data_IF_529068380717
#
_entry.id   IF_529068380717
#
_cell.length_a   1.000
_cell.length_b   1.000
_cell.length_c   1.000
_cell.angle_alpha   90.00
_cell.angle_beta   90.00
_cell.angle_gamma   90.00
#
_symmetry.space_group_name_H-M   'P 1'
#
loop_
_entity.id
_entity.type
_entity.pdbx_description
1 polymer ?
#
# COMPACT_ATOMS: atom_id res chain seq x y z
N UNK A 1 -7.91 -5.23 8.85
CA UNK A 1 -6.94 -6.39 10.33
C UNK A 1 -5.94 -6.36 9.60
N UNK A 2 -5.55 -7.63 8.37
CA UNK A 2 -4.85 -7.85 7.83
C UNK A 2 -3.87 -6.57 7.47
N UNK A 3 -4.03 -5.75 6.93
CA UNK A 3 -3.65 -4.14 6.62
C UNK A 3 -2.74 -3.38 7.86
N UNK A 4 -3.43 -3.78 8.94
CA UNK A 4 -2.65 -2.97 10.08
C UNK A 4 -1.51 -3.75 10.36
N UNK A 5 -1.94 -5.24 10.32
CA UNK A 5 -0.81 -5.83 10.69
C UNK A 5 0.96 -5.57 9.77
N UNK A 6 0.14 -5.87 8.26
CA UNK A 6 1.58 -5.45 7.29
C UNK A 6 1.88 -4.10 7.42
N UNK A 7 0.86 -3.08 7.68
CA UNK A 7 1.37 -1.62 8.09
C UNK A 7 2.51 -1.62 9.19
N UNK A 8 2.08 -2.08 10.21
CA UNK A 8 3.34 -2.43 11.56
C UNK A 8 4.33 -3.28 11.72
N UNK A 9 4.18 -4.40 10.68
CA UNK A 9 5.26 -5.37 9.95
C UNK A 9 6.36 -4.19 9.62
N UNK A 10 5.97 -3.71 8.28
CA UNK A 10 6.69 -2.83 7.96
C UNK A 10 7.15 -1.78 8.51
N UNK A 11 6.72 -1.01 8.97
CA UNK A 11 7.26 -0.04 10.35
C UNK A 11 8.51 -0.40 11.31
N UNK A 12 7.54 -1.43 11.62
CA UNK A 12 8.87 -2.29 12.92
C UNK A 12 10.36 -2.65 11.83
N UNK A 13 10.03 -3.01 10.76
CA UNK A 13 11.42 -3.48 9.64
C UNK A 13 11.93 -2.25 9.05
N UNK A 14 11.12 -1.22 8.75
CA UNK A 14 11.77 0.07 8.68
C UNK A 14 12.43 0.52 9.86
N UNK A 15 12.45 0.97 10.87
CA UNK A 15 12.91 0.97 12.27
C UNK A 15 14.42 0.02 12.35
N UNK A 16 14.26 -1.19 12.54
CA UNK A 16 15.34 -2.05 12.98
C UNK A 16 16.17 -1.70 11.46
N UNK A 17 16.16 -1.52 10.41
CA UNK A 17 17.25 -1.02 9.48
C UNK A 17 17.72 0.12 9.39
N UNK A 18 17.25 1.57 10.11
CA UNK A 18 17.57 2.37 10.32
C UNK A 18 18.47 2.28 11.80
N UNK A 19 18.52 1.52 12.78
CA UNK A 19 19.03 1.47 13.95
C UNK A 19 20.40 0.36 13.43
N UNK A 20 20.09 -0.37 12.29
CA UNK A 20 21.36 -0.83 12.23
C UNK A 20 22.08 -0.29 11.24
N UNK A 21 21.59 1.17 10.33
CA UNK A 21 22.73 2.04 9.23
C UNK A 21 22.13 1.10 8.18
N UNK A 22 21.54 -0.05 8.15
CA UNK A 22 21.63 -0.89 6.24
C UNK A 22 20.18 0.01 5.81
N UNK A 23 20.88 1.63 5.26
CA UNK A 23 20.35 2.20 4.17
C UNK A 23 19.97 1.84 3.21
N UNK A 24 20.33 0.55 2.83
CA UNK A 24 19.82 0.12 1.23
C UNK A 24 18.49 -0.92 1.64
N UNK A 25 18.86 -1.22 2.53
CA UNK A 25 17.31 -2.29 2.89
C UNK A 25 16.14 -1.39 4.00
N UNK A 26 16.96 -0.08 4.30
CA UNK A 26 15.77 0.95 5.02
C UNK A 26 15.32 1.53 3.97
N UNK A 27 15.62 1.83 2.76
CA UNK A 27 14.71 2.14 1.62
C UNK A 27 13.98 1.19 0.90
N UNK A 28 13.62 -0.09 0.95
CA UNK A 28 13.04 -0.75 0.60
C UNK A 28 11.62 -0.92 1.24
N UNK A 29 12.23 -0.94 2.65
CA UNK A 29 10.97 -1.03 3.66
C UNK A 29 10.35 0.65 3.87
N UNK A 30 10.80 1.50 3.40
CA UNK A 30 10.16 2.96 3.24
C UNK A 30 9.40 2.85 2.00
N UNK A 31 9.17 2.22 1.20
CA UNK A 31 8.74 2.05 0.04
C UNK A 31 7.60 1.28 0.21
N UNK A 32 7.68 0.01 0.89
CA UNK A 32 6.58 -0.21 1.21
C UNK A 32 5.63 0.02 2.18
N UNK A 33 5.98 0.58 3.21
CA UNK A 33 5.24 0.95 4.28
C UNK A 33 4.60 2.34 3.36
N UNK A 34 4.96 3.10 2.56
CA UNK A 34 4.39 3.95 1.93
C UNK A 34 3.33 3.84 0.89
N UNK A 35 3.89 2.18 -0.01
CA UNK A 35 2.65 1.89 -0.54
C UNK A 35 1.45 1.00 0.30
N UNK A 36 1.35 0.88 1.29
CA UNK A 36 0.71 0.41 2.03
C UNK A 36 -0.16 1.64 2.95
N UNK A 37 0.56 2.62 3.21
CA UNK A 37 -0.40 3.63 3.12
C UNK A 37 -1.12 4.51 2.66
N UNK A 38 -0.42 4.29 1.24
CA UNK A 38 -1.33 4.83 -0.06
C UNK A 38 -2.16 4.01 -0.86
N UNK A 39 -2.48 2.98 -0.44
CA UNK A 39 -3.38 2.17 -0.44
C UNK A 39 -4.81 2.77 0.22
N UNK A 40 -4.35 3.60 1.11
CA UNK A 40 -5.72 4.47 1.40
C UNK A 40 -6.68 5.70 0.71
N UNK A 41 -5.15 6.48 -0.17
CA UNK A 41 -5.66 6.87 -0.79
C UNK A 41 -6.26 6.75 -2.49
N UNK A 42 -5.95 5.32 -3.12
CA UNK A 42 -5.90 4.85 -4.09
C UNK A 42 -7.71 4.01 -3.70
N UNK A 43 -8.00 3.09 -2.85
CA UNK A 43 -9.03 3.09 -1.99
C UNK A 43 -10.19 4.01 -2.35
N UNK A 44 -9.86 5.64 -1.81
CA UNK A 44 -11.04 6.73 -2.17
C UNK A 44 -11.20 7.20 -2.98
N UNK A 45 -9.98 7.23 -4.47
CA UNK A 45 -10.16 7.56 -5.75
C UNK A 45 -11.13 6.35 -6.54
N UNK A 46 -11.01 5.72 -5.81
CA UNK A 46 -11.56 3.75 -7.13
C UNK A 46 -13.23 4.65 -6.21
N UNK A 47 -13.53 4.77 -4.82
CA UNK A 47 -14.62 4.40 -4.53
C UNK A 47 -15.25 5.53 -4.95
N UNK A 48 -14.86 6.98 -5.33
CA UNK A 48 -15.77 8.17 -5.22
C UNK A 48 -16.25 7.95 -6.97
N UNK A 49 -14.86 7.24 -7.86
CA UNK A 49 -15.18 7.09 -9.51
C UNK A 49 -16.20 5.96 -9.34
N UNK A 50 -16.06 4.81 -8.91
CA UNK A 50 -17.19 3.79 -8.60
C UNK A 50 -19.13 4.22 -8.52
N UNK A 51 -19.05 5.24 -7.39
CA UNK A 51 -20.17 5.79 -6.86
C UNK A 51 -20.54 6.73 -7.44
N UNK A 52 -19.95 7.62 -8.71
CA UNK A 52 -20.15 8.69 -9.73
C UNK A 52 -20.45 7.67 -10.69
N UNK A 53 -20.18 7.09 -10.54
CA UNK A 53 -20.95 5.78 -12.35
C UNK A 53 -22.43 5.20 -11.58
N UNK A 54 -22.74 5.71 -10.11
CA UNK A 54 -24.48 4.91 -9.71
C UNK A 54 -24.52 3.90 -9.23
N UNK A 55 -22.94 2.94 -8.90
CA UNK A 55 -23.38 2.15 -7.98
C UNK A 55 -23.36 2.15 -6.31
N UNK A 56 -23.99 1.11 -5.95
CA UNK A 56 -23.87 1.64 -4.23
C UNK A 56 -22.87 0.95 -3.59
N UNK A 57 -22.18 1.66 -2.12
CA UNK A 57 -21.00 1.64 -1.49
C UNK A 57 -20.75 -0.02 -1.10
N UNK A 58 -21.80 -0.36 -1.05
CA UNK A 58 -21.69 -1.79 -0.30
C UNK A 58 -21.48 -3.24 -1.31
N UNK A 59 -21.72 -2.44 -2.51
CA UNK A 59 -22.02 -3.54 -3.81
C UNK A 59 -20.47 -3.28 -4.19
N UNK A 60 -19.66 -1.78 -4.55
CA UNK A 60 -17.80 -1.73 -4.85
C UNK A 60 -16.96 -2.02 -3.85
N UNK A 61 -17.80 -1.37 -2.40
CA UNK A 61 -16.67 -1.61 -1.41
C UNK A 61 -15.23 -2.64 -1.59
N UNK A 62 -15.91 -3.83 -1.30
CA UNK A 62 -15.27 -4.99 -1.11
C UNK A 62 -14.16 -5.29 -1.96
N UNK A 63 -14.72 -5.13 -3.49
CA UNK A 63 -13.67 -5.06 -4.70
C UNK A 63 -13.10 -4.19 -4.36
N UNK A 64 -13.15 -2.92 -4.55
CA UNK A 64 -12.42 -1.53 -4.41
C UNK A 64 -11.53 -1.93 -3.38
N UNK A 65 -11.35 -2.11 -2.16
CA UNK A 65 -10.72 -2.64 -1.09
C UNK A 65 -9.46 -3.71 -1.65
N UNK A 66 -9.74 -4.97 -2.43
CA UNK A 66 -8.75 -5.22 -2.72
C UNK A 66 -7.96 -4.84 -4.30
N UNK A 67 -8.83 -4.26 -5.10
CA UNK A 67 -7.73 -3.80 -6.03
C UNK A 67 -7.26 -2.47 -5.49
N UNK A 68 -7.06 -1.67 -4.63
CA UNK A 68 -7.13 -0.49 -4.11
C UNK A 68 -5.28 -0.94 -3.41
N UNK A 69 -5.42 -2.00 -2.39
CA UNK A 69 -4.56 -2.72 -1.88
C UNK A 69 -3.55 -3.22 -3.46
N UNK A 70 -3.68 -4.11 -4.03
CA UNK A 70 -3.40 -4.36 -5.31
C UNK A 70 -2.76 -3.27 -6.06
N UNK A 71 -2.94 -2.61 -6.60
CA UNK A 71 -2.40 -1.33 -7.00
C UNK A 71 -1.22 -0.91 -6.29
N UNK A 72 -1.47 -0.39 -4.77
CA UNK A 72 -0.71 0.64 -4.24
C UNK A 72 0.79 -0.80 -3.87
N UNK A 73 0.67 -1.88 -3.62
CA UNK A 73 1.31 -2.22 -3.40
C UNK A 73 2.45 -3.12 -4.18
N UNK A 74 1.39 -3.37 -5.81
CA UNK A 74 2.39 -3.40 -6.99
C UNK A 74 3.26 -2.51 -7.48
N UNK A 75 2.45 -1.54 -7.34
CA UNK A 75 3.04 -0.16 -7.56
C UNK A 75 4.75 0.00 -6.84
N UNK A 76 4.36 -0.22 -5.49
CA UNK A 76 5.75 -0.18 -4.17
C UNK A 76 6.90 -1.56 -4.83
N UNK A 77 6.40 -2.47 -5.37
CA UNK A 77 7.25 -3.66 -5.59
C UNK A 77 7.86 -3.47 -6.89
N UNK A 78 6.97 -2.73 -7.74
CA UNK A 78 7.67 -2.30 -9.23
C UNK A 78 8.84 -1.23 -9.00
N UNK A 79 8.39 -0.01 -7.98
CA UNK A 79 9.29 1.24 -7.80
C UNK A 79 10.99 0.57 -6.90
N UNK A 80 11.07 -0.62 -6.55
CA UNK A 80 11.78 -1.51 -5.88
C UNK A 80 12.93 -2.37 -6.60
N UNK A 81 12.22 -3.28 -7.49
CA UNK A 81 12.93 -3.61 -8.56
C UNK A 81 13.62 -2.45 -9.32
N UNK A 82 14.66 -3.04 -9.64
CA UNK A 82 16.30 -2.65 -10.90
C UNK A 82 15.01 -2.28 -11.70
N UNK A 83 15.10 -1.53 -12.46
CA UNK A 83 14.98 -1.98 -14.15
C UNK A 83 16.45 -2.44 -14.75
N UNK A 84 15.91 -3.33 -15.07
CA UNK A 84 16.79 -4.54 -15.64
C UNK A 84 16.57 -3.99 -17.42
#
# INVERSE_FOLDING_TARGET
MLLSVLWLYSGVELWRTAVRKDFQTHRVWVVRCFALAFGAVVLRVLLNAVQEFGYSFQDCYAVTVWVSWAMAMGLGEYLIKPAD
#
